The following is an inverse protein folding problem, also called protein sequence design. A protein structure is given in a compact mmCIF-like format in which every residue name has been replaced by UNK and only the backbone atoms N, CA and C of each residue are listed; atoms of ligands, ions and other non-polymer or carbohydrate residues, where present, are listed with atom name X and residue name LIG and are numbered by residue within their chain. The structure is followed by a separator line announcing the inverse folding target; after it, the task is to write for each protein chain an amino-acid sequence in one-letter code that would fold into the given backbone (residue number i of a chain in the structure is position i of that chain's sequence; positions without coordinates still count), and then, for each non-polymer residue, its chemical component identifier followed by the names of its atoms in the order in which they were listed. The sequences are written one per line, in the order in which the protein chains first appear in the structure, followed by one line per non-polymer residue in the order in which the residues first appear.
data_IF_282916084652
#
_entry.id   IF_282916084652
#
_cell.length_a   1.000
_cell.length_b   1.000
_cell.length_c   1.000
_cell.angle_alpha   90.00
_cell.angle_beta   90.00
_cell.angle_gamma   90.00
#
_symmetry.space_group_name_H-M   'P 1'
#
loop_
_entity.id
_entity.type
_entity.pdbx_description
1 polymer ?
#
# COMPACT_ATOMS: atom_id res chain seq x y z
N UNK A 1 26.32 -15.01 4.75
CA UNK A 1 24.86 -14.11 5.04
C UNK A 1 24.54 -14.38 3.24
N UNK A 2 23.62 -14.57 3.15
CA UNK A 2 23.04 -15.30 1.68
C UNK A 2 22.58 -13.82 1.12
N UNK A 3 23.26 -13.15 -0.22
CA UNK A 3 23.30 -12.20 -0.90
C UNK A 3 21.97 -12.57 -1.78
N UNK A 4 21.12 -11.19 -1.24
CA UNK A 4 19.75 -11.30 -1.93
C UNK A 4 19.74 -9.91 -3.02
N UNK A 5 19.44 -10.22 -4.12
CA UNK A 5 18.98 -9.23 -4.90
C UNK A 5 17.54 -8.47 -4.98
N UNK A 6 17.35 -6.70 -4.73
CA UNK A 6 16.05 -5.82 -4.13
C UNK A 6 16.47 -5.05 -5.83
N UNK A 7 15.26 -5.08 -6.26
CA UNK A 7 14.81 -4.22 -8.15
C UNK A 7 14.15 -3.17 -7.34
N UNK A 8 14.45 -1.85 -7.68
CA UNK A 8 13.62 -1.03 -7.53
C UNK A 8 12.66 -0.72 -8.36
N UNK A 9 11.53 -0.74 -8.56
CA UNK A 9 10.47 -0.15 -9.39
C UNK A 9 9.86 1.19 -8.89
N UNK A 10 9.39 2.08 -9.85
CA UNK A 10 8.09 3.18 -9.70
C UNK A 10 7.02 2.91 -9.91
N UNK A 11 5.92 2.15 -9.29
CA UNK A 11 4.80 2.08 -9.58
C UNK A 11 3.79 3.47 -9.93
N UNK A 12 3.15 3.45 -10.84
CA UNK A 12 2.45 3.99 -11.37
C UNK A 12 2.61 5.42 -12.39
N UNK A 13 4.28 5.02 -12.83
CA UNK A 13 4.66 6.17 -13.51
C UNK A 13 5.74 5.33 -14.48
N UNK A 14 5.65 5.76 -16.01
CA UNK A 14 6.67 5.60 -16.53
C UNK A 14 7.70 6.32 -16.97
N UNK A 15 8.54 7.27 -16.21
CA UNK A 15 10.04 7.71 -15.81
C UNK A 15 10.17 7.90 -14.26
N UNK A 16 11.07 7.19 -14.59
CA UNK A 16 12.35 6.84 -13.35
C UNK A 16 11.85 8.07 -12.14
N UNK A 17 12.03 7.60 -10.36
CA UNK A 17 11.92 8.37 -9.80
C UNK A 17 10.19 9.47 -10.12
N UNK A 18 9.61 9.19 -10.80
CA UNK A 18 8.01 9.98 -10.72
C UNK A 18 7.18 8.79 -10.40
N UNK A 19 7.03 7.91 -9.97
CA UNK A 19 6.25 7.24 -9.50
C UNK A 19 6.38 6.84 -7.66
N UNK A 20 5.81 5.86 -7.33
CA UNK A 20 5.72 5.28 -5.67
C UNK A 20 6.98 4.08 -5.71
N UNK A 21 7.73 4.60 -5.06
CA UNK A 21 8.68 3.46 -5.01
C UNK A 21 8.83 2.03 -4.11
N UNK A 22 8.61 1.18 -5.08
CA UNK A 22 8.35 -0.21 -4.21
C UNK A 22 10.11 -1.31 -4.11
N UNK A 23 10.34 -1.76 -3.36
CA UNK A 23 11.09 -2.57 -3.33
C UNK A 23 10.49 -4.17 -3.86
N UNK A 24 11.29 -4.97 -4.58
CA UNK A 24 11.00 -6.27 -5.24
C UNK A 24 12.03 -7.67 -5.16
N UNK A 25 11.85 -8.39 -4.77
CA UNK A 25 12.54 -9.47 -4.21
C UNK A 25 11.94 -10.78 -5.12
N UNK A 26 12.69 -10.90 -5.91
CA UNK A 26 12.33 -11.62 -6.89
C UNK A 26 12.79 -13.72 -7.03
N UNK A 27 13.46 -13.66 -5.73
CA UNK A 27 13.88 -14.84 -5.56
C UNK A 27 13.68 -14.93 -3.99
N UNK A 28 12.32 -15.15 -3.92
CA UNK A 28 11.62 -14.80 -1.95
C UNK A 28 11.64 -16.23 -1.51
N UNK A 29 11.73 -17.31 -2.29
CA UNK A 29 11.16 -18.57 -1.86
C UNK A 29 12.40 -19.04 -0.78
N UNK A 30 12.55 -19.74 0.02
CA UNK A 30 13.60 -20.09 1.06
C UNK A 30 13.76 -18.73 2.39
N UNK A 31 13.27 -17.40 1.86
CA UNK A 31 13.87 -16.45 2.86
C UNK A 31 12.72 -16.78 4.02
N UNK A 32 13.01 -16.55 5.61
CA UNK A 32 12.52 -16.55 6.62
C UNK A 32 11.69 -15.19 6.54
N UNK A 33 10.26 -14.98 7.22
CA UNK A 33 9.91 -13.70 7.77
C UNK A 33 11.21 -12.44 7.96
N UNK A 34 11.61 -13.28 9.46
CA UNK A 34 12.97 -12.89 9.48
C UNK A 34 13.81 -11.94 8.53
N UNK A 35 14.11 -12.69 7.92
CA UNK A 35 15.13 -12.45 6.70
C UNK A 35 14.36 -10.93 5.65
N UNK A 36 13.03 -11.71 5.87
CA UNK A 36 12.31 -10.61 5.01
C UNK A 36 12.60 -8.91 5.47
N UNK A 37 11.87 -9.02 6.49
CA UNK A 37 11.87 -7.89 7.32
C UNK A 37 13.13 -7.09 7.60
N UNK A 38 14.42 -7.90 7.53
CA UNK A 38 15.34 -7.68 7.78
C UNK A 38 15.78 -7.28 6.34
N UNK A 39 15.25 -7.16 5.32
CA UNK A 39 15.69 -7.05 3.38
C UNK A 39 14.84 -5.59 3.74
N UNK A 40 13.60 -5.68 4.19
CA UNK A 40 12.95 -4.64 3.54
C UNK A 40 13.40 -3.59 4.69
N UNK A 41 13.69 -3.29 5.83
CA UNK A 41 14.52 -2.39 7.02
C UNK A 41 15.69 -1.47 5.99
N UNK A 42 16.63 -2.92 5.32
CA UNK A 42 17.94 -2.30 5.13
C UNK A 42 17.30 -1.13 3.70
N UNK A 43 16.56 -1.80 2.77
CA UNK A 43 16.31 -1.09 1.78
C UNK A 43 15.95 0.33 1.88
N UNK A 44 14.83 0.36 2.97
CA UNK A 44 13.87 1.54 3.47
C UNK A 44 13.41 2.35 2.29
N UNK A 45 12.35 1.60 1.60
CA UNK A 45 11.41 1.77 1.04
C UNK A 45 10.31 1.79 1.68
N UNK A 46 9.01 2.65 1.12
CA UNK A 46 7.94 2.42 2.47
C UNK A 46 7.56 1.18 2.29
N UNK A 47 7.87 0.47 1.35
CA UNK A 47 7.27 -1.09 1.09
C UNK A 47 8.28 -2.04 0.20
N UNK A 48 8.67 -3.35 0.35
CA UNK A 48 9.06 -4.08 -0.28
C UNK A 48 8.36 -5.68 -0.20
N UNK A 49 8.01 -5.93 -1.67
CA UNK A 49 7.46 -6.89 -2.27
C UNK A 49 8.09 -7.95 -2.41
N UNK A 50 7.59 -9.35 -1.54
CA UNK A 50 8.44 -10.50 -1.96
C UNK A 50 7.46 -11.67 -2.48
N UNK A 51 7.28 -11.65 -4.12
CA UNK A 51 6.72 -12.37 -4.65
C UNK A 51 7.37 -13.91 -4.79
N UNK A 52 6.49 -15.28 -4.08
CA UNK A 52 6.89 -16.31 -3.66
C UNK A 52 5.51 -17.82 -4.32
N UNK A 53 6.37 -18.68 -4.11
CA UNK A 53 5.26 -20.17 -5.14
C UNK A 53 4.14 -19.80 -3.65
N UNK A 54 2.59 -20.25 -4.26
CA UNK A 54 1.59 -20.96 -3.56
C UNK A 54 1.15 -21.76 -3.73
N UNK A 55 0.89 -22.43 -2.65
CA UNK A 55 -0.42 -23.51 -2.88
C UNK A 55 -1.56 -23.58 -3.23
N UNK A 56 -2.27 -22.29 -3.05
CA UNK A 56 -3.91 -22.19 -3.17
C UNK A 56 -3.97 -21.05 -4.21
N UNK A 57 -3.03 -20.73 -4.76
CA UNK A 57 -3.01 -19.72 -5.58
C UNK A 57 -1.74 -19.87 -7.00
N UNK A 58 -2.12 -18.55 -8.15
CA UNK A 58 -0.79 -19.23 -8.92
C UNK A 58 0.36 -18.07 -8.51
N UNK A 59 0.20 -17.55 -7.37
CA UNK A 59 1.25 -16.89 -6.64
C UNK A 59 1.28 -16.00 -5.59
N UNK A 60 1.89 -16.12 -4.60
CA UNK A 60 1.89 -14.99 -3.58
C UNK A 60 2.71 -14.13 -3.11
N UNK A 61 2.19 -13.34 -2.96
CA UNK A 61 3.26 -12.03 -2.49
C UNK A 61 3.18 -11.59 -1.12
N UNK A 62 3.91 -11.53 -0.08
CA UNK A 62 3.98 -10.96 1.06
C UNK A 62 4.57 -9.45 0.94
N UNK A 63 4.38 -8.75 1.80
CA UNK A 63 4.69 -7.03 2.03
C UNK A 63 5.27 -6.72 3.21
N UNK A 64 6.38 -6.04 3.39
CA UNK A 64 6.99 -5.67 4.43
C UNK A 64 7.38 -3.94 4.18
N UNK A 65 7.34 -3.32 5.39
CA UNK A 65 7.74 -2.44 5.83
C UNK A 65 8.73 -2.16 6.61
N UNK A 66 9.33 -1.42 6.59
CA UNK A 66 10.40 -1.31 7.49
C UNK A 66 10.71 -1.32 8.75
N UNK A 67 9.00 -1.76 9.57
CA UNK A 67 8.81 -1.93 10.98
C UNK A 67 8.25 -3.37 10.62
N UNK A 68 7.46 -3.62 10.12
CA UNK A 68 6.36 -4.77 9.91
C UNK A 68 5.93 -5.17 8.53
N UNK A 69 5.62 -6.70 8.67
CA UNK A 69 4.10 -7.16 7.24
C UNK A 69 3.24 -6.33 7.62
N UNK A 70 2.69 -6.43 6.17
CA UNK A 70 1.55 -5.79 5.70
C UNK A 70 0.45 -6.61 5.04
N UNK A 71 -0.85 -6.65 5.09
CA UNK A 71 -1.54 -8.01 4.75
C UNK A 71 -1.69 -7.70 3.20
N UNK A 72 -1.82 -6.15 2.72
CA UNK A 72 -1.84 -5.85 0.97
C UNK A 72 -0.93 -4.47 0.78
N UNK A 73 -0.65 -4.40 -0.42
CA UNK A 73 0.20 -2.89 -0.52
C UNK A 73 0.06 -3.40 -1.91
N UNK A 74 -0.97 -2.23 -2.48
CA UNK A 74 -1.34 -1.75 -4.08
C UNK A 74 -0.16 -1.87 -4.89
N UNK A 75 0.68 -0.84 -4.45
CA UNK A 75 1.70 0.06 -5.83
C UNK A 75 2.65 -1.41 -5.69
N UNK A 76 3.41 -1.62 -4.25
CA UNK A 76 4.44 -3.18 -4.75
C UNK A 76 3.39 -4.15 -4.99
N UNK A 77 2.44 -4.35 -4.87
CA UNK A 77 1.97 -5.56 -5.93
C UNK A 77 2.51 -4.95 -7.71
N UNK A 78 1.53 -3.81 -8.37
CA UNK A 78 2.01 -3.36 -9.59
C UNK A 78 3.33 -3.70 -9.91
N UNK A 79 4.15 -3.28 -9.46
CA UNK A 79 5.82 -3.04 -8.92
C UNK A 79 6.30 -4.51 -8.98
N UNK A 80 5.86 -5.67 -8.03
CA UNK A 80 5.92 -7.44 -8.15
C UNK A 80 5.71 -7.80 -9.80
N UNK A 81 4.05 -7.61 -9.78
CA UNK A 81 3.77 -8.72 -11.41
C UNK A 81 4.31 -7.42 -12.69
N UNK A 82 4.79 -6.47 -12.37
CA UNK A 82 5.30 -5.61 -13.44
C UNK A 82 7.28 -6.39 -13.74
N UNK A 83 7.55 -6.36 -12.58
CA UNK A 83 8.94 -7.02 -13.20
C UNK A 83 8.87 -8.61 -13.18
N UNK A 84 7.50 -9.01 -12.47
CA UNK A 84 7.85 -10.92 -12.79
C UNK A 84 7.36 -11.00 -14.53
N UNK A 85 6.58 -10.26 -15.08
CA UNK A 85 5.99 -10.20 -16.09
C UNK A 85 7.20 -9.42 -17.43
N UNK A 86 7.31 -8.35 -16.96
CA UNK A 86 8.95 -7.94 -17.74
C UNK A 86 10.01 -8.90 -17.78
N UNK A 87 10.16 -9.82 -16.61
CA UNK A 87 11.54 -10.65 -16.94
C UNK A 87 11.15 -12.03 -17.32
N UNK A 88 9.89 -12.34 -17.94
CA UNK A 88 9.60 -13.80 -18.65
C UNK A 88 9.73 -14.78 -17.48
N UNK A 89 9.46 -14.33 -16.03
CA UNK A 89 9.04 -15.15 -14.81
C UNK A 89 7.50 -15.47 -14.33
N UNK A 90 6.51 -14.66 -15.70
CA UNK A 90 4.92 -14.98 -15.13
C UNK A 90 4.79 -14.82 -16.62
N UNK A 91 3.83 -16.29 -17.14
CA UNK A 91 3.19 -16.34 -18.60
C UNK A 91 2.21 -16.07 -18.72
N UNK A 92 0.99 -16.09 -17.63
CA UNK A 92 -0.31 -15.82 -17.83
C UNK A 92 -0.35 -14.17 -17.40
N UNK A 93 -1.46 -13.66 -18.38
CA UNK A 93 -2.07 -12.44 -18.20
C UNK A 93 -3.17 -12.62 -17.20
N UNK A 94 -4.10 -13.10 -16.86
CA UNK A 94 -4.71 -13.41 -15.95
C UNK A 94 -4.80 -14.57 -14.26
N UNK A 95 -4.56 -14.35 -13.29
CA UNK A 95 -3.64 -14.89 -12.25
C UNK A 95 -4.31 -14.71 -10.50
N UNK A 96 -4.48 -14.93 -9.90
CA UNK A 96 -4.86 -15.14 -8.85
C UNK A 96 -4.01 -15.22 -7.44
N UNK A 97 -3.26 -14.06 -7.02
CA UNK A 97 -2.58 -14.11 -6.00
C UNK A 97 -2.86 -14.22 -4.69
N UNK A 98 -2.43 -15.03 -3.67
CA UNK A 98 -2.48 -15.18 -2.38
C UNK A 98 -1.79 -14.01 -1.74
N UNK A 99 -2.51 -12.87 -1.20
CA UNK A 99 -2.05 -12.04 0.46
C UNK A 99 -2.84 -11.89 1.39
N UNK A 100 -1.99 -11.43 2.65
CA UNK A 100 -2.78 -11.88 3.88
C UNK A 100 -4.06 -11.10 4.12
N UNK A 101 -4.62 -10.25 3.18
CA UNK A 101 -5.58 -9.86 2.79
C UNK A 101 -6.62 -11.30 2.02
N UNK A 102 -6.32 -11.78 1.70
CA UNK A 102 -6.91 -13.08 1.15
C UNK A 102 -6.27 -13.42 -0.65
N UNK A 103 -7.24 -14.25 -1.02
CA UNK A 103 -7.00 -14.24 -2.79
C UNK A 103 -7.23 -13.70 -3.76
N UNK A 104 -6.62 -12.49 -4.30
CA UNK A 104 -7.24 -11.70 -5.08
C UNK A 104 -6.94 -11.75 -6.91
N UNK A 105 -7.63 -11.73 -7.58
CA UNK A 105 -7.53 -11.67 -9.07
C UNK A 105 -6.78 -10.17 -9.32
N UNK A 106 -5.40 -10.72 -10.60
CA UNK A 106 -4.88 -9.80 -11.08
C UNK A 106 -4.78 -9.69 -12.61
N UNK A 107 -5.25 -8.75 -13.38
CA UNK A 107 -5.22 -8.48 -14.80
C UNK A 107 -3.92 -8.02 -15.52
N UNK A 108 -3.57 -8.62 -16.36
CA UNK A 108 -2.50 -7.87 -17.41
C UNK A 108 -2.85 -7.92 -18.62
N UNK A 109 -2.68 -6.64 -19.13
CA UNK A 109 -3.16 -6.16 -20.22
C UNK A 109 -1.52 -5.66 -21.20
N UNK A 110 -1.26 -6.26 -22.18
CA UNK A 110 -0.59 -5.42 -22.93
C UNK A 110 -0.86 -4.74 -23.92
N UNK A 111 -0.57 -3.24 -24.15
CA UNK A 111 -0.93 -2.64 -25.49
C UNK A 111 -0.26 -2.86 -26.73
N UNK A 112 -1.00 -2.02 -27.62
CA UNK A 112 -0.49 -2.24 -28.96
C UNK A 112 0.93 -1.67 -29.04
N UNK A 113 1.09 -0.80 -27.91
CA UNK A 113 3.05 0.02 -27.82
C UNK A 113 3.63 -1.11 -26.96
N UNK A 114 3.19 -2.17 -27.02
CA UNK A 114 3.75 -2.82 -25.52
C UNK A 114 3.99 -2.83 -24.60
N UNK A 115 3.38 -1.52 -23.53
CA UNK A 115 2.95 -1.31 -22.20
C UNK A 115 2.58 -2.18 -21.64
N UNK A 116 2.86 -2.55 -20.51
CA UNK A 116 1.96 -3.42 -19.57
C UNK A 116 1.39 -2.71 -18.83
N UNK A 117 -0.56 -2.85 -19.10
CA UNK A 117 -1.17 -2.06 -17.83
C UNK A 117 -1.70 -3.26 -17.21
N UNK A 118 -1.46 -2.83 -15.81
CA UNK A 118 -1.87 -4.38 -14.47
C UNK A 118 -3.16 -3.69 -13.83
N UNK A 119 -4.26 -4.81 -14.07
CA UNK A 119 -5.46 -4.49 -12.89
C UNK A 119 -5.51 -5.25 -11.54
N UNK A 120 -5.84 -5.01 -10.68
CA UNK A 120 -5.87 -5.54 -9.11
C UNK A 120 -7.20 -5.04 -9.06
N UNK A 121 -8.14 -6.34 -8.66
CA UNK A 121 -9.85 -6.04 -8.06
C UNK A 121 -9.25 -5.80 -6.95
N UNK A 122 -9.86 -4.69 -5.86
CA UNK A 122 -10.00 -4.39 -4.76
C UNK A 122 -11.04 -4.84 -3.78
N UNK A 123 -10.78 -5.43 -2.71
CA UNK A 123 -11.84 -5.53 -2.01
C UNK A 123 -13.46 -4.40 -2.38
N UNK A 124 -14.75 -5.32 -2.12
CA UNK A 124 -15.85 -4.33 -2.19
C UNK A 124 -15.76 -2.85 -1.26
N UNK A 125 -16.20 -1.68 -1.12
CA UNK A 125 -15.46 -0.55 -0.33
C UNK A 125 -16.88 -1.12 0.37
N UNK A 126 -16.00 -0.62 2.01
CA UNK A 126 -16.89 -0.76 3.61
C UNK A 126 -16.69 0.75 3.94
N UNK A 127 -17.10 1.01 4.62
CA UNK A 127 -17.87 2.32 5.35
C UNK A 127 -17.90 2.52 6.78
N UNK A 128 -17.11 3.12 7.65
CA UNK A 128 -17.97 3.68 9.24
C UNK A 128 -17.59 4.72 9.53
N UNK A 129 -18.22 5.20 10.36
CA UNK A 129 -18.46 6.52 10.70
C UNK A 129 -17.40 6.71 11.92
N UNK A 130 -16.72 8.35 11.74
CA UNK A 130 -15.53 8.37 12.94
C UNK A 130 -16.60 9.35 13.97
N UNK A 131 -16.43 8.48 15.13
CA UNK A 131 -16.82 9.04 16.03
C UNK A 131 -16.02 9.54 17.45
N UNK A 132 -15.01 9.86 16.74
CA UNK A 132 -14.04 10.60 17.47
C UNK A 132 -14.12 12.07 18.02
N UNK A 133 -13.52 12.96 18.65
CA UNK A 133 -13.53 14.45 18.70
C UNK A 133 -13.05 15.05 17.40
N UNK A 134 -13.72 16.07 16.71
CA UNK A 134 -13.06 16.51 15.57
C UNK A 134 -12.08 17.18 15.56
N UNK A 135 -12.08 18.39 16.85
CA UNK A 135 -11.43 18.92 17.15
C UNK A 135 -9.93 18.30 17.53
N UNK A 136 -9.76 17.33 18.51
CA UNK A 136 -8.78 16.84 18.96
C UNK A 136 -7.83 16.02 17.83
N UNK A 137 -9.16 15.60 16.78
CA UNK A 137 -8.35 15.27 15.02
C UNK A 137 -7.76 16.27 14.24
N UNK A 138 -8.36 17.76 14.43
CA UNK A 138 -7.68 18.40 13.75
C UNK A 138 -6.53 19.16 14.56
N UNK A 139 -6.64 19.60 15.46
CA UNK A 139 -5.54 19.06 16.13
C UNK A 139 -4.14 18.71 16.09
N UNK A 140 -4.32 17.42 15.99
CA UNK A 140 -3.33 16.27 15.85
C UNK A 140 -2.80 16.28 14.24
N UNK A 141 -3.38 17.21 13.68
CA UNK A 141 -2.96 17.49 11.85
C UNK A 141 -2.03 19.14 11.95
N UNK A 142 -2.42 19.24 13.43
CA UNK A 142 -1.91 21.01 13.09
C UNK A 142 -2.88 21.61 12.69
N UNK A 143 -4.05 21.38 12.53
CA UNK A 143 -5.38 22.20 11.98
C UNK A 143 -5.88 22.60 13.54
N UNK A 144 -6.62 23.96 12.63
CA UNK A 144 -7.95 24.39 13.87
C UNK A 144 -9.08 23.40 12.96
N UNK A 145 -10.20 23.30 13.79
CA UNK A 145 -11.40 22.68 13.30
C UNK A 145 -12.46 23.31 11.90
N UNK A 146 -12.21 24.38 12.10
CA UNK A 146 -12.34 25.79 11.03
C UNK A 146 -11.49 25.11 9.24
N UNK A 147 -10.75 24.27 9.39
CA UNK A 147 -9.78 24.02 8.74
C UNK A 147 -10.58 22.81 7.83
N UNK A 148 -11.33 22.15 8.25
CA UNK A 148 -11.92 21.03 8.16
C UNK A 148 -13.30 21.14 7.24
N UNK A 149 -13.80 20.68 6.40
CA UNK A 149 -14.95 20.79 5.54
C UNK A 149 -15.93 20.22 6.43
N UNK A 150 -17.18 21.40 6.63
CA UNK A 150 -18.30 20.87 7.36
C UNK A 150 -19.70 20.15 6.61
N UNK A 151 -19.70 20.12 5.42
CA UNK A 151 -20.78 19.80 4.95
C UNK A 151 -20.41 18.05 4.50
N UNK A 152 -18.92 17.49 4.57
CA UNK A 152 -18.83 16.26 4.20
C UNK A 152 -18.46 15.53 5.52
N UNK A 153 -18.79 14.16 5.51
CA UNK A 153 -18.17 13.59 6.36
C UNK A 153 -17.25 13.39 6.99
N UNK A 154 -16.63 13.18 7.99
CA UNK A 154 -15.23 12.47 8.44
C UNK A 154 -15.97 10.83 8.55
N UNK A 155 -14.79 10.00 7.19
CA UNK A 155 -15.47 8.61 7.58
C UNK A 155 -14.16 7.65 7.77
N UNK A 156 -14.07 6.07 7.77
CA UNK A 156 -13.23 5.67 7.75
C UNK A 156 -13.85 4.73 6.44
N UNK A 157 -12.48 4.52 5.35
CA UNK A 157 -13.18 3.77 4.30
C UNK A 157 -12.20 2.85 4.49
N UNK A 158 -12.23 1.73 3.35
CA UNK A 158 -11.61 0.40 3.10
C UNK A 158 -11.67 -0.32 2.07
N UNK A 159 -11.07 -0.90 1.47
CA UNK A 159 -11.08 -1.51 0.14
C UNK A 159 -10.47 -2.67 0.35
N UNK A 160 -9.83 -3.23 1.95
CA UNK A 160 -8.85 -3.74 2.30
C UNK A 160 -7.67 -3.48 3.05
N UNK A 161 -8.01 -1.94 3.29
CA UNK A 161 -7.06 -1.46 4.27
C UNK A 161 -7.73 -0.56 4.60
N UNK A 162 -7.95 -0.18 6.49
CA UNK A 162 -8.35 0.91 6.87
C UNK A 162 -8.03 2.26 6.58
N UNK A 163 -8.52 3.26 5.93
CA UNK A 163 -7.72 4.85 5.92
C UNK A 163 -9.06 5.73 6.39
N UNK A 164 -9.08 6.79 7.66
CA UNK A 164 -9.53 7.65 7.85
C UNK A 164 -9.72 8.88 6.67
N UNK A 165 -10.86 8.97 6.36
CA UNK A 165 -10.75 9.89 5.25
C UNK A 165 -10.95 11.58 5.70
N UNK A 166 -10.56 12.87 5.46
CA UNK A 166 -10.64 13.86 6.29
C UNK A 166 -10.74 14.96 5.44
N UNK A 167 -12.34 15.51 4.95
CA UNK A 167 -12.27 16.65 4.01
C UNK A 167 -11.75 17.75 4.93
N UNK A 168 -10.80 18.51 3.51
CA UNK A 168 -10.05 19.67 4.12
C UNK A 168 -10.75 20.74 2.99
N UNK A 169 -10.90 22.26 3.95
CA UNK A 169 -11.87 23.23 2.87
C UNK A 169 -10.99 23.30 1.62
N UNK A 170 -9.70 23.86 2.11
CA UNK A 170 -8.54 24.04 0.75
C UNK A 170 -7.44 23.71 0.85
N UNK A 171 -6.83 23.49 -0.19
CA UNK A 171 -5.02 23.70 0.01
C UNK A 171 -4.05 24.60 0.04
N UNK A 172 -4.63 25.36 0.98
CA UNK A 172 -3.86 25.74 2.01
C UNK A 172 -3.99 25.54 3.50
N UNK A 173 -5.08 25.37 3.92
CA UNK A 173 -4.62 23.96 4.73
C UNK A 173 -4.23 22.74 4.62
N UNK A 174 -4.06 22.39 4.03
CA UNK A 174 -2.97 21.18 3.50
C UNK A 174 -1.27 21.85 3.60
N UNK A 175 -1.36 22.75 3.21
CA UNK A 175 0.20 23.37 3.24
C UNK A 175 0.49 24.03 4.97
N UNK A 176 -0.43 24.08 5.60
CA UNK A 176 0.25 24.38 7.16
C UNK A 176 0.02 22.98 7.75
N UNK A 177 -0.41 21.82 7.72
CA UNK A 177 -0.92 20.35 8.10
C UNK A 177 0.72 19.91 8.58
N UNK A 178 0.78 19.56 10.17
CA UNK A 178 1.74 18.93 10.19
C UNK A 178 1.32 18.28 11.18
N UNK A 179 1.32 17.20 10.59
CA UNK A 179 0.39 15.99 11.64
C UNK A 179 1.51 15.48 12.80
N UNK A 180 0.85 15.24 13.84
CA UNK A 180 1.25 14.70 15.07
C UNK A 180 1.05 12.85 14.79
N UNK A 181 1.48 11.59 14.30
CA UNK A 181 0.90 10.38 14.22
C UNK A 181 1.16 10.02 15.00
N UNK A 182 2.29 10.17 15.99
CA UNK A 182 1.95 9.11 17.90
C UNK A 182 0.36 9.86 18.51
N UNK A 183 -0.25 10.79 17.88
CA UNK A 183 -1.89 11.16 18.70
C UNK A 183 -2.88 9.96 17.88
N UNK A 184 -2.72 9.55 16.55
CA UNK A 184 -3.87 8.50 16.12
C UNK A 184 -3.82 7.70 16.73
N UNK A 185 -3.14 6.54 17.32
CA UNK A 185 -4.14 5.49 18.09
C UNK A 185 -5.05 5.89 19.45
N UNK A 186 -5.12 6.98 20.02
CA UNK A 186 -5.35 7.53 21.25
C UNK A 186 -7.07 8.34 20.45
N UNK A 187 -7.19 8.73 19.06
CA UNK A 187 -8.13 9.75 18.53
C UNK A 187 -8.81 8.57 18.05
N UNK A 188 -7.98 7.86 17.06
CA UNK A 188 -8.73 6.70 15.86
C UNK A 188 -8.95 5.19 17.09
N UNK A 189 -9.98 6.21 18.20
CA UNK A 189 -10.10 4.88 18.54
C UNK A 189 -11.07 3.14 18.44
N UNK A 190 -11.40 3.38 17.44
CA UNK A 190 -12.14 2.47 16.65
C UNK A 190 -11.60 1.68 15.75
N UNK A 191 -10.70 2.29 15.17
CA UNK A 191 -9.15 1.27 14.07
C UNK A 191 -8.59 1.98 14.55
N UNK A 192 -7.60 2.15 15.70
CA UNK A 192 -5.86 2.56 15.93
C UNK A 192 -5.29 2.32 14.99
N UNK A 193 -5.00 1.45 13.94
CA UNK A 193 -4.31 0.92 12.89
C UNK A 193 -4.59 1.64 11.57
N UNK A 194 -5.28 2.25 11.53
CA UNK A 194 -6.16 3.17 10.18
C UNK A 194 -5.03 4.27 9.47
N UNK A 195 -4.86 4.24 8.74
CA UNK A 195 -4.12 5.48 7.88
C UNK A 195 -4.81 6.63 7.74
N UNK A 196 -4.32 7.79 7.62
CA UNK A 196 -4.61 9.34 7.56
C UNK A 196 -4.85 9.74 6.73
N UNK A 197 -6.27 9.49 5.64
CA UNK A 197 -5.53 10.71 4.28
C UNK A 197 -6.72 12.15 4.11
#
# INVERSE_FOLDING_TARGET
MKMVRVFHYDAFSSKPNKGNPAGVVLDADGLTEKEMQDIALKVGFNETSFPMESEIADLRIRYFTPRHEMNLCGHATMAAIHALKTRGLLDKDELMIETGAGILPIKIHTTADQELYITLKQATPTFEEFSGDKRDLASSLGLDIGDLEAELPIIYGSTGLWTLLIPINDLNAFKKMKANNKLFPQILKEMPRASVH
#
